data_IF_791876703088
#
_entry.id   IF_791876703088
#
_cell.length_a   1.000
_cell.length_b   1.000
_cell.length_c   1.000
_cell.angle_alpha   90.00
_cell.angle_beta   90.00
_cell.angle_gamma   90.00
#
_symmetry.space_group_name_H-M   'P 1'
#
loop_
_entity.id
_entity.type
_entity.pdbx_description
1 polymer ?
#
# COMPACT_ATOMS: atom_id res chain seq x y z
N UNK A 1 2.94 -44.86 -32.44
CA UNK A 1 2.14 -44.12 -32.72
C UNK A 1 0.97 -43.91 -31.91
N UNK A 2 0.90 -43.57 -30.49
CA UNK A 2 0.82 -41.90 -30.38
C UNK A 2 1.07 -41.52 -29.18
N UNK A 3 1.28 -40.72 -28.87
CA UNK A 3 1.61 -40.12 -27.51
C UNK A 3 0.83 -38.41 -27.60
N UNK A 4 0.53 -37.80 -26.59
CA UNK A 4 0.78 -38.37 -25.01
C UNK A 4 -0.49 -37.55 -23.89
N UNK A 5 -0.94 -37.18 -22.89
CA UNK A 5 -1.52 -36.45 -22.42
C UNK A 5 -0.50 -36.09 -20.82
N UNK A 6 -0.12 -34.78 -20.74
CA UNK A 6 0.34 -34.48 -20.10
C UNK A 6 -0.44 -34.35 -18.54
N UNK A 7 -0.59 -34.63 -17.79
CA UNK A 7 -1.50 -33.79 -16.27
C UNK A 7 -0.72 -33.13 -15.79
N UNK A 8 -1.20 -31.66 -16.17
CA UNK A 8 -0.83 -30.40 -15.50
C UNK A 8 -1.32 -30.55 -13.81
N UNK A 9 0.06 -30.18 -12.94
CA UNK A 9 -0.68 -30.37 -11.97
C UNK A 9 0.45 -28.81 -11.61
N UNK A 10 0.39 -28.05 -12.09
CA UNK A 10 0.76 -26.76 -11.34
C UNK A 10 -0.37 -26.85 -10.17
N UNK A 11 0.18 -26.57 -9.29
CA UNK A 11 -0.26 -26.25 -7.99
C UNK A 11 -0.41 -24.81 -8.05
N UNK A 12 -1.74 -24.55 -8.41
CA UNK A 12 -2.86 -23.05 -8.58
C UNK A 12 -2.84 -22.46 -7.14
N UNK A 13 -1.54 -21.79 -6.17
CA UNK A 13 -2.29 -21.63 -4.86
C UNK A 13 -2.99 -20.69 -5.73
N UNK A 14 -4.07 -20.60 -4.38
CA UNK A 14 -5.76 -19.93 -4.37
C UNK A 14 -5.79 -18.38 -4.38
N UNK A 15 -5.99 -17.87 -5.42
CA UNK A 15 -5.64 -15.90 -5.27
C UNK A 15 -6.74 -15.61 -3.85
N UNK A 16 -7.27 -16.67 -3.66
CA UNK A 16 -8.42 -16.43 -2.67
C UNK A 16 -8.22 -15.41 -1.02
N UNK A 17 -7.09 -15.34 -0.73
CA UNK A 17 -6.70 -14.74 0.48
C UNK A 17 -5.75 -13.77 0.43
N UNK A 18 -5.68 -12.71 -0.17
CA UNK A 18 -4.66 -11.27 0.27
C UNK A 18 -5.58 -10.34 0.90
N UNK A 19 -5.68 -11.09 2.23
CA UNK A 19 -6.58 -10.20 3.29
C UNK A 19 -5.62 -8.72 3.35
N UNK A 20 -6.30 -7.74 2.38
CA UNK A 20 -5.93 -6.76 2.00
C UNK A 20 -5.93 -5.24 2.81
N UNK A 21 -6.57 -5.71 4.35
CA UNK A 21 -6.19 -5.30 5.67
C UNK A 21 -5.17 -5.74 6.50
N UNK A 22 -4.38 -6.81 6.13
CA UNK A 22 -3.14 -7.27 6.78
C UNK A 22 -1.88 -6.68 6.23
N UNK A 23 -1.54 -5.39 6.97
CA UNK A 23 -0.50 -5.52 6.87
C UNK A 23 0.91 -6.36 6.82
N UNK A 24 1.52 -6.73 5.71
CA UNK A 24 2.35 -7.27 6.11
C UNK A 24 3.76 -7.05 6.94
N UNK A 25 4.10 -7.90 8.21
CA UNK A 25 5.39 -6.99 9.10
C UNK A 25 6.61 -6.48 8.19
N UNK A 26 6.83 -7.43 7.23
CA UNK A 26 7.90 -7.05 6.79
C UNK A 26 8.16 -5.81 5.61
N UNK A 27 6.98 -5.95 4.92
CA UNK A 27 6.80 -4.60 4.05
C UNK A 27 6.46 -3.24 5.04
N UNK A 28 5.91 -3.34 6.52
CA UNK A 28 6.06 -1.97 7.14
C UNK A 28 7.59 -2.33 7.64
N UNK A 29 8.43 -3.13 8.41
CA UNK A 29 9.83 -2.61 8.15
C UNK A 29 10.62 -2.54 7.45
N UNK A 30 10.90 -2.31 6.34
CA UNK A 30 11.29 -2.06 5.22
C UNK A 30 11.09 -0.42 4.80
N UNK A 31 9.29 -0.04 5.46
CA UNK A 31 8.82 0.83 5.48
C UNK A 31 9.82 1.93 6.50
N UNK A 32 9.64 1.09 7.86
CA UNK A 32 10.46 1.75 8.73
C UNK A 32 11.79 2.21 8.92
N UNK A 33 12.45 1.43 8.25
CA UNK A 33 14.27 1.33 7.50
C UNK A 33 14.15 2.78 7.11
N UNK A 34 13.36 2.75 5.68
CA UNK A 34 13.93 4.08 4.82
C UNK A 34 13.04 5.25 5.59
N UNK A 35 12.33 4.99 6.32
CA UNK A 35 11.55 5.81 6.98
C UNK A 35 12.31 6.75 8.22
N UNK A 36 12.91 6.09 8.78
CA UNK A 36 14.39 6.40 9.89
C UNK A 36 15.65 6.74 9.00
N UNK A 37 15.85 6.87 7.42
CA UNK A 37 16.76 7.33 7.01
C UNK A 37 17.12 8.07 5.87
N UNK A 38 16.72 9.33 6.69
CA UNK A 38 16.95 10.60 5.59
C UNK A 38 17.62 11.28 6.04
N UNK A 39 19.14 11.68 5.60
CA UNK A 39 20.32 12.39 5.88
C UNK A 39 21.13 12.27 7.27
N UNK A 40 22.25 12.94 7.04
CA UNK A 40 23.58 12.38 8.21
C UNK A 40 23.20 11.42 9.58
N UNK A 41 22.68 10.13 9.34
CA UNK A 41 22.73 9.34 10.21
C UNK A 41 21.74 9.68 11.56
N UNK A 42 20.81 11.09 11.54
CA UNK A 42 19.97 11.04 12.60
C UNK A 42 18.54 10.82 12.36
N UNK A 43 17.82 10.33 13.36
CA UNK A 43 16.49 10.09 13.47
C UNK A 43 15.33 11.26 13.00
N UNK A 44 14.64 10.96 12.55
CA UNK A 44 13.65 12.52 11.79
C UNK A 44 13.06 12.63 13.33
N UNK A 45 12.71 14.36 12.81
CA UNK A 45 11.86 14.20 13.57
C UNK A 45 10.59 13.59 13.60
N UNK A 46 9.25 13.64 15.22
CA UNK A 46 8.34 12.99 14.78
C UNK A 46 7.26 12.93 14.02
N UNK A 47 7.05 14.80 13.78
CA UNK A 47 6.26 14.90 13.02
C UNK A 47 6.49 14.60 11.46
N UNK A 48 8.05 14.97 10.86
CA UNK A 48 8.43 14.45 9.79
C UNK A 48 8.13 13.00 9.55
N UNK A 49 8.75 12.22 10.63
CA UNK A 49 7.93 10.46 10.47
C UNK A 49 6.62 10.07 10.63
N UNK A 50 5.40 11.00 11.07
CA UNK A 50 4.20 10.92 10.97
C UNK A 50 3.58 11.13 9.65
N UNK A 51 4.17 11.90 9.04
CA UNK A 51 3.71 12.72 7.87
C UNK A 51 4.16 11.32 6.51
N UNK A 52 4.91 11.60 6.34
CA UNK A 52 5.73 9.82 5.65
C UNK A 52 4.96 8.30 6.13
N UNK A 53 4.44 8.66 7.36
CA UNK A 53 3.94 6.97 7.84
C UNK A 53 2.47 6.93 7.23
N UNK A 54 2.10 8.68 7.38
CA UNK A 54 0.85 9.00 6.67
C UNK A 54 0.84 8.57 5.10
N UNK A 55 1.32 9.28 4.78
CA UNK A 55 1.88 9.67 2.84
C UNK A 55 1.60 7.59 2.64
N UNK A 56 2.68 7.01 3.18
CA UNK A 56 2.87 5.31 3.03
C UNK A 56 1.19 4.92 3.15
N UNK A 57 0.81 4.98 4.27
CA UNK A 57 -0.58 4.31 4.29
C UNK A 57 -1.86 4.78 3.18
N UNK A 58 -1.72 6.22 2.93
CA UNK A 58 -2.50 6.47 2.16
C UNK A 58 -2.42 6.07 0.65
N UNK A 59 -1.05 6.41 0.64
CA UNK A 59 -0.81 5.42 -1.02
C UNK A 59 -1.34 4.06 -0.94
N UNK A 60 -0.68 3.50 0.12
CA UNK A 60 -1.33 1.69 -0.29
C UNK A 60 -2.52 1.39 -0.19
N UNK A 61 -3.56 1.99 0.77
CA UNK A 61 -4.82 2.52 0.12
C UNK A 61 -4.83 2.67 -0.65
N UNK A 62 -4.94 3.41 -2.03
CA UNK A 62 -5.34 3.86 -2.81
C UNK A 62 -4.68 2.82 -3.83
N UNK A 63 -3.27 2.64 -3.75
CA UNK A 63 -3.22 0.86 -4.65
C UNK A 63 -4.26 -0.10 -4.54
N UNK A 64 -4.46 -0.54 -2.96
CA UNK A 64 -5.05 -1.54 -3.16
C UNK A 64 -6.82 -1.58 -3.48
N UNK A 65 -7.28 -0.07 -3.88
CA UNK A 65 -8.32 0.06 -4.27
C UNK A 65 -8.44 0.46 -5.44
N UNK A 66 -7.23 0.31 -5.96
CA UNK A 66 -6.96 0.24 -7.90
C UNK A 66 -7.58 2.19 -7.83
N UNK A 67 -6.93 3.30 -7.01
CA UNK A 67 -7.19 4.28 -7.58
C UNK A 67 -8.42 4.56 -7.04
N UNK A 68 -9.81 4.50 -6.26
CA UNK A 68 -10.59 4.46 -5.93
C UNK A 68 -10.65 4.75 -4.27
N UNK A 69 -10.65 6.44 -4.30
CA UNK A 69 -10.23 7.02 -3.14
C UNK A 69 -11.97 7.13 -2.67
N UNK A 70 -13.06 6.89 -2.65
CA UNK A 70 -14.36 6.42 -1.67
C UNK A 70 -13.71 5.27 -0.86
N UNK A 71 -13.29 4.19 -1.57
CA UNK A 71 -13.01 2.39 -0.99
C UNK A 71 -11.95 2.81 -0.17
N UNK A 72 -10.52 4.01 -0.58
CA UNK A 72 -9.59 3.60 0.31
C UNK A 72 -10.04 4.43 1.47
N UNK A 73 -11.01 5.82 1.78
CA UNK A 73 -11.48 6.59 2.80
C UNK A 73 -12.35 5.60 3.73
N UNK A 74 -12.66 4.48 3.12
CA UNK A 74 -13.47 3.35 4.00
C UNK A 74 -12.69 2.12 4.45
N UNK A 75 -11.63 1.87 3.44
CA UNK A 75 -10.79 0.81 4.31
C UNK A 75 -9.42 1.55 5.33
N UNK A 76 -9.47 2.96 4.94
CA UNK A 76 -8.45 3.54 6.27
C UNK A 76 -9.40 4.13 7.23
N UNK A 77 -10.85 3.63 7.02
CA UNK A 77 -11.33 4.10 8.15
C UNK A 77 -11.84 5.85 8.60
N UNK A 78 -11.92 6.42 7.78
CA UNK A 78 -11.76 8.02 7.82
C UNK A 78 -12.95 8.37 7.21
N UNK A 79 -13.37 9.63 7.00
CA UNK A 79 -14.05 10.26 5.81
C UNK A 79 -13.48 10.87 4.68
N UNK A 80 -14.23 10.76 3.48
CA UNK A 80 -13.58 11.17 1.85
C UNK A 80 -13.19 12.31 2.19
N UNK A 81 -13.48 13.11 2.70
CA UNK A 81 -13.48 14.73 2.80
C UNK A 81 -12.21 14.84 4.07
N UNK A 82 -12.15 14.01 4.71
CA UNK A 82 -10.58 13.53 5.66
C UNK A 82 -9.47 13.39 4.84
N UNK A 83 -9.58 11.96 4.03
CA UNK A 83 -8.34 11.89 3.29
C UNK A 83 -8.35 12.71 2.01
N UNK A 84 -9.54 13.75 1.39
CA UNK A 84 -8.80 14.31 0.21
C UNK A 84 -7.80 15.38 1.01
N UNK A 85 -8.68 16.08 2.10
CA UNK A 85 -7.35 17.05 2.98
C UNK A 85 -6.14 16.55 3.19
N UNK A 86 -6.06 15.46 3.33
CA UNK A 86 -4.68 14.93 3.82
C UNK A 86 -3.71 14.40 2.76
N UNK A 87 -4.38 13.56 1.34
CA UNK A 87 -3.92 14.00 0.24
C UNK A 87 -3.78 15.20 -0.47
N UNK A 88 -4.02 16.45 -0.48
CA UNK A 88 -3.98 17.59 -0.72
C UNK A 88 -2.44 18.06 0.10
N UNK A 89 -2.56 17.86 1.26
CA UNK A 89 -1.76 18.71 2.36
C UNK A 89 -0.14 17.66 2.01
N UNK A 90 -0.46 16.32 1.72
CA UNK A 90 0.80 15.26 1.53
C UNK A 90 1.03 15.49 -0.10
N UNK A 91 0.98 16.11 -0.37
CA UNK A 91 1.18 16.32 -2.55
C UNK A 91 0.67 14.96 -2.92
N UNK A 92 -0.24 13.90 -2.32
CA UNK A 92 -0.37 12.78 -2.65
C UNK A 92 -1.16 12.56 -3.96
N UNK A 93 -0.86 12.33 -5.41
CA UNK A 93 -1.62 12.78 -6.91
C UNK A 93 -1.71 11.53 -7.22
N UNK A 94 -3.49 10.91 -7.16
CA UNK A 94 -3.62 9.49 -7.37
C UNK A 94 -4.05 9.94 -8.85
N UNK A 95 -3.25 9.72 -9.61
CA UNK A 95 -3.17 9.37 -11.33
C UNK A 95 -2.55 8.05 -11.61
N UNK A 96 -3.77 7.50 -11.90
CA UNK A 96 -4.28 6.70 -12.27
C UNK A 96 -4.29 6.00 -13.81
N UNK A 97 -3.60 5.93 -14.60
CA UNK A 97 -4.13 6.49 -16.43
C UNK A 97 -2.74 6.99 -17.02
N UNK A 98 -1.38 6.13 -16.97
CA UNK A 98 -0.53 6.25 -18.18
C UNK A 98 -0.33 4.91 -19.20
#
# INVERSE_FOLDING_TARGET
>A
MVSPVSGTGRSEMPMSERDSTSIDPEEFRAFLEHANTLGDGGTKPLKLWLEHAETWRIARALKNCGGNRSAAARELGIGRRTLYAKMEKLGITARWGL
#
